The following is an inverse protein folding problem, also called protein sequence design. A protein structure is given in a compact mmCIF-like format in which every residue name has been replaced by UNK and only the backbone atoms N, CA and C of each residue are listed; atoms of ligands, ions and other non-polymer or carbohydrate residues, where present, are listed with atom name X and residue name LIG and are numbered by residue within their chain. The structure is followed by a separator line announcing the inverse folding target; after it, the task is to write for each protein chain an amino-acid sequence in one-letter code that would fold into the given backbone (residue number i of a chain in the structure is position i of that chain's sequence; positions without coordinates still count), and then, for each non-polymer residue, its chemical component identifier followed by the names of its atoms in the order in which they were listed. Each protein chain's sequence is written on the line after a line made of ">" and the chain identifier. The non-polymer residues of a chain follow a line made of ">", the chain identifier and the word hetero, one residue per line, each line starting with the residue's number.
data_IF_475048326557
#
_entry.id   IF_475048326557
#
_cell.length_a   1.000
_cell.length_b   1.000
_cell.length_c   1.000
_cell.angle_alpha   90.00
_cell.angle_beta   90.00
_cell.angle_gamma   90.00
#
_symmetry.space_group_name_H-M   'P 1'
#
loop_
_entity.id
_entity.type
_entity.pdbx_description
1 polymer ?
#
# COMPACT_ATOMS: atom_id res chain seq x y z
N UNK A 1 -0.58 -52.53 22.20
CA UNK A 1 -0.96 -51.02 21.50
C UNK A 1 0.30 -50.49 20.99
N UNK A 2 -0.30 -50.65 19.52
CA UNK A 2 0.99 -50.24 18.62
C UNK A 2 0.41 -48.64 18.45
N UNK A 3 1.18 -47.55 18.22
CA UNK A 3 1.06 -46.17 17.98
C UNK A 3 1.53 -46.02 16.75
N UNK A 4 0.19 -45.65 15.96
CA UNK A 4 0.58 -45.25 14.24
C UNK A 4 0.68 -44.12 14.55
N UNK A 5 1.91 -43.62 14.01
CA UNK A 5 2.34 -42.25 13.56
C UNK A 5 2.14 -41.81 12.32
N UNK A 6 1.11 -41.56 12.39
CA UNK A 6 0.87 -40.58 10.68
C UNK A 6 2.28 -40.02 10.94
N UNK A 7 2.82 -40.00 9.72
CA UNK A 7 4.09 -39.18 9.44
C UNK A 7 3.38 -38.25 8.26
N UNK A 8 3.81 -36.83 8.44
CA UNK A 8 2.97 -35.79 7.88
C UNK A 8 3.91 -36.18 6.25
N UNK A 9 3.47 -36.38 5.09
CA UNK A 9 4.78 -37.07 3.83
C UNK A 9 4.61 -35.20 3.55
N UNK A 10 5.79 -34.69 3.05
CA UNK A 10 6.11 -33.95 2.43
C UNK A 10 5.31 -33.33 0.98
N UNK A 11 5.55 -31.85 0.43
CA UNK A 11 4.83 -32.01 -0.55
C UNK A 11 5.27 -32.49 -1.97
N UNK A 12 4.60 -33.07 -2.21
CA UNK A 12 5.24 -33.82 -3.77
C UNK A 12 5.61 -32.79 -4.63
N UNK A 13 6.36 -33.33 -5.07
CA UNK A 13 6.96 -32.66 -6.34
C UNK A 13 6.49 -32.01 -7.60
N UNK A 14 5.50 -32.42 -7.73
CA UNK A 14 4.51 -31.99 -8.74
C UNK A 14 4.07 -30.37 -8.09
N UNK A 15 3.96 -30.04 -6.56
CA UNK A 15 3.13 -28.86 -6.26
C UNK A 15 4.45 -28.09 -5.40
N UNK A 16 5.99 -29.03 -5.49
CA UNK A 16 6.88 -28.15 -5.35
C UNK A 16 7.27 -26.66 -6.02
N UNK A 17 7.10 -25.74 -6.09
CA UNK A 17 7.39 -24.17 -6.90
C UNK A 17 8.86 -24.60 -7.55
N UNK A 18 9.64 -24.78 -6.72
CA UNK A 18 11.41 -24.32 -7.48
C UNK A 18 11.23 -25.66 -8.12
N UNK A 19 10.45 -26.41 -9.21
CA UNK A 19 10.75 -27.00 -10.03
C UNK A 19 11.79 -26.49 -11.12
N UNK A 20 13.19 -26.90 -10.90
CA UNK A 20 14.20 -26.93 -11.80
C UNK A 20 15.21 -25.90 -11.16
N UNK A 21 15.52 -25.84 -10.02
CA UNK A 21 16.32 -24.97 -8.95
C UNK A 21 16.89 -23.47 -9.13
N UNK A 22 15.38 -23.29 -9.70
CA UNK A 22 15.16 -21.35 -9.33
C UNK A 22 14.87 -21.44 -8.08
N UNK A 23 15.88 -20.53 -7.53
CA UNK A 23 15.00 -19.83 -6.13
C UNK A 23 13.90 -18.81 -6.42
N UNK A 24 12.58 -19.49 -5.43
CA UNK A 24 11.55 -18.97 -5.34
C UNK A 24 11.81 -18.14 -4.12
N UNK A 25 11.23 -16.93 -4.16
CA UNK A 25 10.91 -16.37 -3.08
C UNK A 25 9.16 -16.30 -2.84
N UNK A 26 8.41 -17.11 -1.98
CA UNK A 26 7.35 -17.66 -2.09
C UNK A 26 6.52 -16.84 -1.20
N UNK A 27 7.83 -16.11 -0.48
CA UNK A 27 6.57 -15.63 1.13
C UNK A 27 6.42 -14.33 0.81
N UNK A 28 5.71 -13.79 0.94
CA UNK A 28 5.24 -12.34 1.50
C UNK A 28 6.49 -11.35 2.46
N UNK A 29 6.69 -10.56 2.20
CA UNK A 29 7.89 -9.48 2.78
C UNK A 29 7.31 -8.41 3.27
N UNK A 30 8.02 -7.65 4.44
CA UNK A 30 7.44 -5.79 4.35
C UNK A 30 8.61 -5.45 3.37
N UNK A 31 8.11 -4.28 2.74
CA UNK A 31 9.09 -3.28 1.86
C UNK A 31 9.36 -1.58 2.72
N UNK A 32 9.93 -1.37 2.80
CA UNK A 32 9.73 0.61 2.88
C UNK A 32 9.89 0.51 1.62
N UNK A 33 8.85 1.82 1.65
CA UNK A 33 8.29 2.76 0.25
C UNK A 33 9.72 3.73 -0.01
N UNK A 34 10.62 3.96 -0.85
CA UNK A 34 11.26 4.43 -0.89
C UNK A 34 11.54 5.38 -2.14
N UNK A 35 10.51 4.97 -3.38
CA UNK A 35 9.81 5.95 -4.15
C UNK A 35 8.76 5.52 -5.10
N UNK A 36 7.64 6.50 -4.56
CA UNK A 36 6.12 6.90 -5.39
C UNK A 36 5.91 7.56 -6.33
N UNK A 37 7.06 7.86 -7.14
CA UNK A 37 6.72 8.17 -8.44
C UNK A 37 6.80 7.47 -9.50
N UNK A 38 5.60 7.33 -10.32
CA UNK A 38 4.93 6.23 -10.86
C UNK A 38 4.52 6.82 -12.30
N UNK A 39 5.96 6.63 -13.37
CA UNK A 39 5.55 7.48 -15.04
C UNK A 39 4.31 6.81 -15.17
N UNK A 40 4.01 5.68 -14.68
CA UNK A 40 2.53 5.21 -15.74
C UNK A 40 1.40 5.33 -14.95
N UNK A 41 1.27 6.14 -14.06
CA UNK A 41 0.15 6.44 -13.35
C UNK A 41 -0.39 5.26 -12.39
N UNK A 42 -0.03 4.12 -12.37
CA UNK A 42 -0.71 3.06 -11.94
C UNK A 42 -0.58 2.40 -10.72
N UNK A 43 0.11 3.16 -9.70
CA UNK A 43 -0.02 3.58 -8.32
C UNK A 43 1.76 2.62 -8.18
N UNK A 44 2.85 2.29 -9.04
CA UNK A 44 3.82 1.36 -8.71
C UNK A 44 4.70 1.98 -7.85
N UNK A 45 5.51 1.43 -6.58
CA UNK A 45 6.01 1.57 -5.84
C UNK A 45 7.90 1.01 -6.13
N UNK A 46 8.51 1.60 -5.62
CA UNK A 46 10.09 1.25 -5.29
C UNK A 46 10.18 0.94 -3.84
N UNK A 47 10.35 -0.57 -3.52
CA UNK A 47 10.50 -0.95 -1.85
C UNK A 47 11.85 -1.39 -1.47
N UNK A 48 12.39 -0.83 -0.85
CA UNK A 48 13.67 -1.75 -0.10
C UNK A 48 12.76 -2.96 0.74
N UNK A 49 13.32 -4.34 0.36
CA UNK A 49 12.66 -5.50 1.53
C UNK A 49 13.59 -5.25 2.32
N UNK A 50 12.80 -5.68 3.49
CA UNK A 50 13.65 -5.60 5.23
C UNK A 50 14.35 -6.67 5.13
N UNK A 51 13.44 -7.61 4.84
CA UNK A 51 14.11 -9.15 5.12
C UNK A 51 15.63 -9.71 4.29
N UNK A 52 15.73 -9.34 3.42
CA UNK A 52 16.89 -9.40 2.04
C UNK A 52 17.46 -8.24 1.15
N UNK A 53 16.85 -7.37 1.77
CA UNK A 53 17.16 -6.11 0.85
C UNK A 53 19.34 -5.60 1.49
N UNK A 54 19.81 -5.31 0.78
CA UNK A 54 21.47 -5.14 0.84
C UNK A 54 21.39 -4.26 1.97
N UNK A 55 22.67 -3.95 2.48
CA UNK A 55 23.30 -3.45 3.80
C UNK A 55 23.05 -1.73 3.87
N UNK A 56 22.84 -1.30 2.72
CA UNK A 56 22.47 -0.17 2.53
C UNK A 56 21.34 0.19 1.69
N UNK A 57 19.96 0.71 2.41
CA UNK A 57 18.92 1.05 2.08
C UNK A 57 18.63 1.96 1.30
N UNK A 58 19.75 3.10 1.05
CA UNK A 58 19.84 4.23 0.27
C UNK A 58 20.20 3.56 -1.32
N UNK A 59 20.51 2.24 -1.55
CA UNK A 59 20.98 1.86 -2.87
C UNK A 59 20.09 1.20 -3.37
N UNK A 60 19.75 1.54 -4.36
CA UNK A 60 18.76 1.66 -5.57
C UNK A 60 18.83 0.08 -5.76
N UNK A 61 20.19 0.07 -6.09
CA UNK A 61 19.91 -1.65 -6.78
C UNK A 61 19.27 -2.35 -5.71
N UNK A 62 19.13 -2.41 -4.54
CA UNK A 62 18.58 -2.89 -3.26
C UNK A 62 17.23 -3.03 -3.90
N UNK A 63 16.57 -2.18 -4.41
CA UNK A 63 14.94 -2.03 -4.16
C UNK A 63 14.57 -2.41 -5.58
N UNK A 64 13.04 -3.24 -4.80
CA UNK A 64 12.37 -3.94 -5.91
C UNK A 64 10.87 -3.14 -6.38
N UNK A 65 10.45 -3.05 -8.02
CA UNK A 65 9.44 -2.73 -8.27
C UNK A 65 8.27 -3.25 -7.90
N UNK A 66 7.19 -2.81 -7.35
CA UNK A 66 5.93 -3.58 -6.51
C UNK A 66 5.20 -2.91 -7.47
N UNK A 67 4.07 -3.61 -7.39
CA UNK A 67 2.57 -3.41 -8.13
C UNK A 67 1.43 -2.88 -7.03
N UNK A 68 0.99 -1.79 -7.33
CA UNK A 68 -0.29 -1.66 -6.81
C UNK A 68 -1.33 -2.96 -6.91
N UNK A 69 -1.94 -3.80 -6.44
CA UNK A 69 -3.05 -4.54 -6.59
C UNK A 69 -4.46 -3.93 -5.37
N UNK A 70 -5.03 -3.23 -6.03
CA UNK A 70 -6.68 -2.58 -5.67
C UNK A 70 -7.15 -3.92 -5.42
N UNK A 71 -7.84 -3.95 -3.76
CA UNK A 71 -8.86 -4.67 -3.48
C UNK A 71 -10.09 -4.87 -4.69
N UNK A 72 -10.63 -3.61 -5.33
CA UNK A 72 -11.46 -3.78 -5.89
C UNK A 72 -11.19 -2.84 -7.28
N UNK A 73 -11.10 -3.48 -8.25
CA UNK A 73 -10.68 -3.41 -9.60
C UNK A 73 -11.38 -3.88 -10.73
N UNK A 74 -11.61 -3.36 -11.30
CA UNK A 74 -12.40 -3.87 -12.48
C UNK A 74 -12.39 -3.12 -13.52
N UNK A 75 -12.30 -3.49 -14.95
CA UNK A 75 -12.66 -2.85 -16.23
C UNK A 75 -13.52 -3.62 -17.66
N UNK A 76 -14.45 -3.10 -18.18
CA UNK A 76 -14.76 -3.36 -19.15
C UNK A 76 -13.59 -3.89 -20.17
N UNK A 77 -13.85 -5.31 -20.92
CA UNK A 77 -12.75 -5.55 -21.37
C UNK A 77 -12.95 -4.68 -22.95
N UNK A 78 -11.72 -4.38 -23.52
CA UNK A 78 -12.17 -3.76 -24.91
C UNK A 78 -13.36 -4.88 -25.92
N UNK A 79 -14.26 -4.27 -26.56
CA UNK A 79 -15.32 -5.55 -27.62
C UNK A 79 -14.37 -5.78 -29.05
N UNK A 80 -14.48 -7.02 -28.53
CA UNK A 80 -14.20 -7.83 -29.36
C UNK A 80 -14.34 -7.78 -30.62
N UNK A 81 -13.44 -7.62 -31.79
CA UNK A 81 -12.85 -7.05 -33.43
C UNK A 81 -14.43 -7.29 -34.15
N UNK A 82 -15.18 -8.22 -33.90
CA UNK A 82 -16.82 -8.46 -34.09
C UNK A 82 -18.13 -8.21 -33.66
N UNK A 83 -17.62 -7.66 -32.15
CA UNK A 83 -18.95 -7.05 -31.68
C UNK A 83 -19.87 -6.05 -32.25
N UNK A 84 -20.89 -5.94 -32.27
CA UNK A 84 -21.64 -4.99 -32.35
C UNK A 84 -21.87 -3.71 -31.46
N UNK A 85 -20.91 -4.03 -30.71
CA UNK A 85 -20.86 -2.72 -29.57
C UNK A 85 -19.40 -1.93 -29.94
N UNK A 86 -18.92 -2.48 -30.83
CA UNK A 86 -17.70 -2.06 -31.37
C UNK A 86 -17.75 -0.12 -31.51
N UNK A 87 -16.76 0.84 -30.96
CA UNK A 87 -16.22 1.79 -31.15
C UNK A 87 -15.42 2.10 -32.51
N UNK A 88 -16.28 2.91 -33.31
CA UNK A 88 -15.57 3.05 -34.44
C UNK A 88 -13.87 4.04 -34.11
N UNK A 89 -13.15 3.66 -35.47
CA UNK A 89 -11.77 4.10 -35.31
C UNK A 89 -11.29 5.26 -35.37
N UNK A 90 -12.63 6.35 -36.01
CA UNK A 90 -12.29 7.87 -36.42
C UNK A 90 -13.75 8.45 -35.24
N UNK A 91 -12.84 9.01 -34.07
CA UNK A 91 -13.66 9.56 -33.18
C UNK A 91 -13.46 9.25 -31.70
N UNK A 92 -14.22 10.22 -30.85
CA UNK A 92 -14.54 9.27 -29.26
C UNK A 92 -15.14 7.95 -28.84
N UNK A 93 -15.11 7.29 -29.91
CA UNK A 93 -15.87 5.98 -29.79
C UNK A 93 -17.43 5.99 -29.15
N UNK A 94 -18.07 4.84 -28.38
CA UNK A 94 -19.28 4.78 -28.13
C UNK A 94 -19.53 4.50 -26.37
N UNK A 95 -20.19 4.39 -25.87
CA UNK A 95 -20.41 4.27 -24.39
C UNK A 95 -20.32 2.66 -24.03
N UNK A 96 -21.22 2.34 -24.60
CA UNK A 96 -20.46 0.61 -24.54
C UNK A 96 -19.42 -0.11 -25.46
N UNK A 97 -18.88 0.82 -26.42
CA UNK A 97 -18.13 0.25 -27.20
C UNK A 97 -16.15 0.79 -26.30
N UNK A 98 -16.27 1.90 -25.32
CA UNK A 98 -15.33 1.89 -25.14
C UNK A 98 -14.90 1.60 -23.37
N UNK A 99 -13.87 1.08 -22.99
CA UNK A 99 -13.73 0.54 -21.82
C UNK A 99 -13.40 1.55 -20.88
N UNK A 100 -14.18 1.31 -19.81
CA UNK A 100 -14.55 1.91 -18.58
C UNK A 100 -13.85 1.05 -17.22
N UNK A 101 -13.13 1.87 -16.09
CA UNK A 101 -12.78 1.07 -14.97
C UNK A 101 -13.86 1.21 -13.90
N UNK A 102 -13.79 0.74 -13.09
CA UNK A 102 -14.53 1.21 -11.75
C UNK A 102 -13.80 0.10 -10.52
N UNK A 103 -13.70 0.96 -9.40
CA UNK A 103 -12.91 0.04 -8.21
C UNK A 103 -12.94 1.40 -7.17
N UNK A 104 -12.05 0.48 -6.37
CA UNK A 104 -11.31 1.87 -5.75
C UNK A 104 -9.83 2.21 -5.71
N UNK A 105 -9.52 3.62 -5.62
CA UNK A 105 -8.36 3.76 -6.11
C UNK A 105 -8.02 4.64 -5.07
N UNK A 106 -6.59 4.42 -4.59
CA UNK A 106 -5.86 5.13 -3.44
C UNK A 106 -4.49 5.66 -3.68
N UNK A 107 -4.31 7.05 -2.95
CA UNK A 107 -2.98 7.39 -3.22
C UNK A 107 -2.05 6.38 -3.06
N UNK A 108 -0.85 6.51 -3.84
CA UNK A 108 0.43 6.19 -3.26
C UNK A 108 0.76 6.05 -2.32
N UNK A 109 1.05 4.95 -0.92
CA UNK A 109 1.87 5.28 0.61
C UNK A 109 2.78 6.20 0.49
N UNK A 110 3.06 6.72 1.48
CA UNK A 110 4.33 7.83 1.35
C UNK A 110 5.54 7.62 1.22
N UNK A 111 7.09 7.93 1.41
CA UNK A 111 8.62 7.45 1.58
C UNK A 111 8.41 7.01 2.95
N UNK A 112 9.29 5.69 3.21
CA UNK A 112 8.97 5.25 4.47
C UNK A 112 7.81 4.61 5.15
N UNK A 113 6.95 4.71 4.13
CA UNK A 113 5.60 3.75 4.55
C UNK A 113 6.37 2.51 4.72
N UNK A 114 5.80 1.38 5.42
CA UNK A 114 5.89 -0.08 5.35
C UNK A 114 4.44 -0.68 4.65
N UNK A 115 5.30 -1.45 3.72
CA UNK A 115 4.09 -1.94 2.88
C UNK A 115 3.92 -3.90 3.25
N UNK A 116 3.21 -4.08 3.34
CA UNK A 116 3.15 -5.88 2.83
C UNK A 116 3.17 -6.11 1.25
N UNK A 117 4.10 -6.58 1.09
CA UNK A 117 4.61 -6.96 -0.62
C UNK A 117 4.22 -8.78 -0.42
N UNK A 118 3.70 -9.18 -1.69
CA UNK A 118 3.89 -10.55 -2.69
C UNK A 118 3.91 -10.32 -3.83
N UNK A 119 5.06 -11.80 -3.55
CA UNK A 119 5.55 -12.15 -5.18
C UNK A 119 4.67 -13.58 -6.13
N UNK A 120 4.03 -13.18 -6.99
CA UNK A 120 3.69 -14.07 -8.18
C UNK A 120 4.22 -15.36 -8.60
N UNK A 121 4.43 -16.42 -8.53
CA UNK A 121 4.97 -17.53 -7.93
C UNK A 121 6.63 -17.51 -7.98
N UNK A 122 7.38 -16.37 -7.17
CA UNK A 122 8.24 -16.06 -6.49
C UNK A 122 9.24 -15.48 -7.49
N UNK A 123 8.26 -14.99 -8.70
CA UNK A 123 9.11 -13.88 -9.72
C UNK A 123 9.12 -12.55 -9.05
N UNK A 124 10.19 -11.95 -8.17
CA UNK A 124 10.49 -10.59 -8.12
C UNK A 124 9.45 -9.77 -8.99
N UNK A 125 9.94 -9.82 -10.51
CA UNK A 125 9.32 -8.82 -11.14
C UNK A 125 7.87 -9.00 -11.02
N UNK A 126 7.02 -9.83 -10.41
CA UNK A 126 5.59 -9.93 -10.18
C UNK A 126 5.13 -9.78 -9.14
N UNK A 127 5.80 -8.95 -8.39
CA UNK A 127 5.70 -8.16 -7.24
C UNK A 127 4.35 -7.83 -7.15
N UNK A 128 3.39 -7.67 -5.81
CA UNK A 128 2.49 -6.48 -5.47
C UNK A 128 2.70 -6.25 -4.51
N UNK A 129 2.12 -5.08 -3.99
CA UNK A 129 1.80 -4.39 -2.76
C UNK A 129 0.48 -4.57 -2.19
N UNK A 130 -0.40 -5.36 -1.16
CA UNK A 130 -1.61 -5.08 -0.75
C UNK A 130 -2.02 -4.40 0.19
N UNK A 131 -1.22 -3.83 0.52
CA UNK A 131 -1.58 -3.11 1.90
C UNK A 131 -0.61 -2.36 2.36
N UNK A 132 -0.73 -1.32 3.42
CA UNK A 132 0.09 -0.68 4.00
C UNK A 132 -0.16 -1.14 5.64
N UNK A 133 1.35 -1.58 6.46
CA UNK A 133 1.18 -1.79 7.68
C UNK A 133 0.65 -0.57 8.55
N UNK A 134 0.09 -0.81 9.41
CA UNK A 134 -0.46 0.69 10.13
C UNK A 134 0.29 0.46 11.22
N UNK A 135 1.15 1.58 11.51
CA UNK A 135 2.35 1.88 13.03
C UNK A 135 1.36 2.70 14.23
N UNK A 136 1.98 1.71 15.31
CA UNK A 136 1.59 2.03 16.87
C UNK A 136 1.29 3.31 16.48
N UNK A 137 0.03 4.06 17.06
CA UNK A 137 -0.15 5.53 17.45
C UNK A 137 -0.83 6.21 15.83
N UNK A 138 -0.26 5.31 15.03
CA UNK A 138 -0.54 6.79 13.49
C UNK A 138 -2.02 6.20 13.11
N UNK A 139 -3.03 6.51 13.43
CA UNK A 139 -4.58 6.12 13.04
C UNK A 139 -5.30 7.34 13.16
N UNK A 140 -5.10 8.58 13.51
CA UNK A 140 -5.98 9.80 14.20
C UNK A 140 -6.62 10.63 12.27
N UNK A 141 -5.77 10.29 11.26
CA UNK A 141 -6.35 10.67 10.34
C UNK A 141 -7.07 9.65 9.57
N UNK A 142 -7.27 8.59 9.89
CA UNK A 142 -7.65 7.09 9.04
C UNK A 142 -9.32 6.83 9.91
N UNK A 143 -10.50 6.92 8.84
CA UNK A 143 -10.62 7.49 7.55
C UNK A 143 -10.85 8.97 7.75
N UNK A 144 -10.28 9.66 7.61
CA UNK A 144 -10.72 11.35 7.57
C UNK A 144 -11.09 12.02 8.41
N UNK A 145 -11.04 11.49 9.52
CA UNK A 145 -11.80 13.07 10.87
C UNK A 145 -10.76 13.16 11.87
N UNK A 146 -9.39 13.67 11.15
CA UNK A 146 -8.30 14.41 11.56
C UNK A 146 -7.56 15.88 12.72
N UNK A 147 -9.62 15.91 12.63
CA UNK A 147 -9.84 17.39 12.95
C UNK A 147 -10.24 17.69 14.76
N UNK A 148 -9.72 18.04 15.31
CA UNK A 148 -9.82 18.60 16.80
C UNK A 148 -9.51 19.91 17.33
N UNK A 149 -10.24 19.96 18.05
CA UNK A 149 -10.23 21.13 19.20
C UNK A 149 -9.06 21.59 19.85
N UNK A 150 -7.97 20.40 20.03
CA UNK A 150 -7.46 20.62 20.86
C UNK A 150 -6.03 20.80 19.77
N UNK A 151 -5.41 21.88 19.45
CA UNK A 151 -4.66 21.89 18.38
C UNK A 151 -3.72 22.87 19.35
N UNK A 152 -2.30 22.93 18.20
CA UNK A 152 -1.71 24.07 18.45
C UNK A 152 -1.57 25.09 17.72
N UNK A 153 -1.49 26.44 18.26
CA UNK A 153 -2.02 27.36 17.54
C UNK A 153 -0.62 27.89 16.59
N UNK A 154 -0.78 27.95 15.15
CA UNK A 154 -0.09 28.87 14.14
C UNK A 154 -0.51 29.71 13.83
N UNK A 155 0.45 31.01 13.13
CA UNK A 155 0.06 31.82 12.36
C UNK A 155 -1.38 31.36 11.26
N UNK A 156 -1.35 30.22 10.83
CA UNK A 156 -2.79 30.13 9.90
C UNK A 156 -3.53 29.78 10.35
N UNK A 157 -3.50 29.11 11.34
CA UNK A 157 -5.20 29.49 12.56
C UNK A 157 -5.83 30.79 13.22
N UNK A 158 -4.73 31.71 13.01
CA UNK A 158 -4.79 33.19 13.79
C UNK A 158 -5.94 33.83 12.74
N UNK A 159 -6.04 33.41 10.80
CA UNK A 159 -6.79 33.55 10.34
C UNK A 159 -8.14 33.25 10.31
N UNK A 160 -8.24 31.93 10.99
CA UNK A 160 -9.59 31.82 10.65
C UNK A 160 -9.89 31.38 12.16
N UNK A 161 -10.97 32.47 12.49
CA UNK A 161 -11.71 32.99 13.78
C UNK A 161 -12.42 32.35 14.42
N UNK A 162 -13.10 31.61 13.58
CA UNK A 162 -14.47 31.11 13.68
C UNK A 162 -14.63 29.42 13.84
N UNK A 163 -13.17 28.75 13.64
CA UNK A 163 -13.46 27.01 13.52
C UNK A 163 -13.50 26.74 14.97
N UNK A 164 -14.31 25.73 15.39
CA UNK A 164 -14.09 25.37 16.75
C UNK A 164 -12.66 23.58 16.37
N UNK A 165 -12.80 23.77 14.98
CA UNK A 165 -11.73 22.24 15.06
C UNK A 165 -11.03 22.47 13.46
N UNK A 166 -10.07 22.05 14.02
CA UNK A 166 -8.94 22.05 12.62
C UNK A 166 -8.10 21.10 12.40
N UNK A 167 -8.16 20.61 11.08
CA UNK A 167 -7.15 19.09 10.93
C UNK A 167 -5.67 19.41 11.28
N UNK A 168 -5.53 18.21 12.30
CA UNK A 168 -4.37 18.02 13.10
C UNK A 168 -3.66 16.78 12.64
N UNK A 169 -1.93 16.71 12.95
CA UNK A 169 -1.33 15.28 12.55
C UNK A 169 -1.49 14.49 13.76
N UNK A 170 -0.84 13.31 13.43
CA UNK A 170 -0.50 13.26 15.18
C UNK A 170 0.66 13.25 16.15
N UNK A 171 -0.03 13.23 17.42
CA UNK A 171 1.27 13.45 18.20
C UNK A 171 2.39 12.52 18.09
N UNK A 172 3.21 13.68 18.69
CA UNK A 172 4.86 13.73 19.23
C UNK A 172 5.05 12.63 19.65
N UNK A 173 5.61 11.33 18.69
CA UNK A 173 5.81 9.88 19.70
C UNK A 173 7.24 10.27 19.71
N UNK A 174 8.15 11.13 19.46
CA UNK A 174 9.17 11.34 20.10
C UNK A 174 9.25 11.86 21.27
N UNK A 175 8.62 12.03 22.17
CA UNK A 175 8.29 12.88 23.26
C UNK A 175 7.46 11.73 24.20
N UNK A 176 8.25 10.87 25.12
CA UNK A 176 7.48 9.80 26.00
C UNK A 176 6.78 10.39 26.68
N UNK A 177 6.55 11.68 27.65
CA UNK A 177 5.63 12.41 28.24
C UNK A 177 4.48 12.16 27.49
N UNK A 178 4.35 12.40 25.98
CA UNK A 178 2.67 11.96 25.20
C UNK A 178 2.50 11.30 24.80
N UNK A 179 3.42 10.38 23.91
CA UNK A 179 3.56 8.94 23.72
C UNK A 179 3.28 7.33 25.16
N UNK A 180 3.45 8.05 25.81
CA UNK A 180 3.12 6.41 27.20
C UNK A 180 1.85 7.27 27.85
N UNK A 181 1.17 8.57 27.48
CA UNK A 181 0.29 8.95 28.43
C UNK A 181 -1.25 8.28 27.87
N UNK A 182 -1.92 7.28 29.06
CA UNK A 182 -2.93 6.62 28.93
C UNK A 182 -4.04 7.92 27.88
N UNK A 183 -3.91 8.96 28.11
CA UNK A 183 -4.74 9.83 27.58
C UNK A 183 -4.69 10.81 26.52
N UNK A 184 -3.01 9.96 25.66
CA UNK A 184 -2.38 10.81 24.25
C UNK A 184 -3.43 11.34 23.45
N UNK A 185 -4.75 10.65 23.40
CA UNK A 185 -5.94 11.36 22.28
C UNK A 185 -6.48 12.87 22.79
N UNK A 186 -6.61 13.29 24.20
CA UNK A 186 -6.63 14.28 24.97
C UNK A 186 -5.63 15.75 24.37
N UNK A 187 -4.42 15.15 23.66
CA UNK A 187 -3.28 16.06 23.96
C UNK A 187 -3.51 16.56 22.58
N UNK A 188 -2.83 18.55 22.72
CA UNK A 188 -2.71 19.30 21.62
C UNK A 188 -1.90 18.58 20.38
N UNK A 189 -2.25 18.50 19.39
CA UNK A 189 -1.66 18.03 18.27
C UNK A 189 -1.07 19.47 17.13
N UNK A 190 -0.72 19.21 16.52
CA UNK A 190 0.01 20.07 15.54
C UNK A 190 -0.93 20.46 14.20
N UNK A 191 -1.26 21.29 13.92
CA UNK A 191 -1.91 21.53 12.79
C UNK A 191 -1.49 21.12 11.09
N UNK A 192 -2.51 20.34 10.73
CA UNK A 192 -2.08 19.70 9.43
C UNK A 192 -1.84 21.09 8.16
N UNK A 193 -1.04 21.97 8.23
CA UNK A 193 -0.49 22.89 7.92
C UNK A 193 0.47 22.56 6.19
#
# INVERSE_FOLDING_TARGET
>A
MAFDFQKNRGIPKAYSKDKGGVPIDDTAYVGIVKNNVDPTRSGRLQVYPESFGGVNEEDQTSWRTVRYLSPFYGITPAPYEDSQFKSGIDGPGRYLGNRHSYGMWFTPPDIGTRVLCMSVGGDPNMSYYVGCIPEAGLTHMVPAIGATENFTKTELTNSVSDTTRIPTVEINELNPKLFDDPRYFDKEKPVHD
#
